data_IF_849243761373
#
_entry.id   IF_849243761373
#
_cell.length_a   1.000
_cell.length_b   1.000
_cell.length_c   1.000
_cell.angle_alpha   90.00
_cell.angle_beta   90.00
_cell.angle_gamma   90.00
#
_symmetry.space_group_name_H-M   'P 1'
#
loop_
_entity.id
_entity.type
_entity.pdbx_description
1 polymer ?
#
# COMPACT_ATOMS: atom_id res chain seq x y z
N UNK A 1 0.35 -13.70 -1.14
CA UNK A 1 -0.32 -13.41 -0.23
C UNK A 1 -1.74 -12.75 -0.03
N UNK A 2 -2.45 -13.54 0.71
CA UNK A 2 -4.03 -12.56 0.47
C UNK A 2 -3.69 -11.01 0.42
N UNK A 3 -2.83 -9.98 1.17
CA UNK A 3 -2.57 -8.84 1.14
C UNK A 3 -2.34 -8.48 -0.46
N UNK A 4 -1.55 -9.12 -0.80
CA UNK A 4 -1.03 -8.89 -2.37
C UNK A 4 -2.19 -8.52 -3.13
N UNK A 5 -3.12 -9.08 -2.95
CA UNK A 5 -4.01 -9.82 -3.79
C UNK A 5 -5.15 -8.67 -3.75
N UNK A 6 -5.50 -8.10 -2.47
CA UNK A 6 -6.11 -7.37 -1.60
C UNK A 6 -5.57 -5.75 -2.41
N UNK A 7 -4.55 -5.68 -2.15
CA UNK A 7 -3.37 -4.35 -3.15
C UNK A 7 -3.71 -3.98 -4.50
N UNK A 8 -3.51 -5.40 -4.72
CA UNK A 8 -3.91 -5.43 -6.52
C UNK A 8 -5.17 -4.64 -7.07
N UNK A 9 -5.96 -5.57 -6.24
CA UNK A 9 -7.77 -5.36 -6.09
C UNK A 9 -7.95 -3.60 -6.11
N UNK A 10 -7.48 -3.29 -5.38
CA UNK A 10 -7.82 -1.69 -4.90
C UNK A 10 -6.90 -0.49 -5.50
N UNK A 11 -5.92 -1.19 -6.12
CA UNK A 11 -5.13 -0.37 -7.02
C UNK A 11 -6.18 0.05 -8.40
N UNK A 12 -6.69 -1.30 -9.12
CA UNK A 12 -7.48 -1.23 -10.11
C UNK A 12 -8.57 -0.76 -10.06
N UNK A 13 -9.08 -1.04 -8.94
CA UNK A 13 -10.47 0.16 -8.56
C UNK A 13 -10.26 1.93 -8.44
N UNK A 14 -8.86 1.89 -8.37
CA UNK A 14 -8.50 3.50 -8.55
C UNK A 14 -8.40 3.74 -7.41
N UNK A 15 -8.55 3.04 -5.78
CA UNK A 15 -8.71 3.40 -4.29
C UNK A 15 -7.61 3.56 -3.91
N UNK A 16 -7.56 4.79 -3.21
CA UNK A 16 -6.44 4.96 -2.33
C UNK A 16 -5.91 3.80 -1.11
N UNK A 17 -4.80 3.57 -1.02
CA UNK A 17 -4.51 2.45 -0.17
C UNK A 17 -3.60 3.11 1.34
N UNK A 18 -3.94 2.61 2.72
CA UNK A 18 -2.94 2.68 3.59
C UNK A 18 -2.16 1.36 4.12
N UNK A 19 -1.10 1.57 4.07
CA UNK A 19 -0.51 0.24 4.32
C UNK A 19 0.38 0.97 5.92
N UNK A 20 0.35 0.05 6.71
CA UNK A 20 0.54 -0.04 8.02
C UNK A 20 1.65 -1.09 8.01
N UNK A 21 3.33 -0.46 8.57
CA UNK A 21 4.12 -1.38 8.43
C UNK A 21 5.50 -0.59 8.89
N UNK A 22 6.56 -1.11 8.64
CA UNK A 22 7.81 -0.41 8.87
C UNK A 22 8.72 -0.41 7.60
N UNK A 23 9.13 0.68 7.15
CA UNK A 23 9.71 1.14 6.33
C UNK A 23 11.04 0.22 5.87
N UNK A 24 11.84 -0.96 4.32
CA UNK A 24 12.34 -1.35 4.46
C UNK A 24 12.79 -2.46 4.90
N UNK A 25 11.23 -3.25 5.65
CA UNK A 25 10.96 -4.82 5.66
C UNK A 25 10.45 -5.35 4.33
N UNK A 26 10.73 -6.47 4.09
CA UNK A 26 11.20 -6.96 2.77
C UNK A 26 9.25 -7.06 2.36
N UNK A 27 8.73 -7.72 3.50
CA UNK A 27 6.87 -7.86 3.43
C UNK A 27 6.41 -6.25 3.21
N UNK A 28 6.64 -5.49 3.37
CA UNK A 28 6.49 -3.69 2.88
C UNK A 28 6.83 -3.43 1.46
N UNK A 29 8.00 -3.57 1.16
CA UNK A 29 8.41 -3.49 -0.15
C UNK A 29 7.62 -3.90 -0.97
N UNK A 30 7.24 -5.50 -0.94
CA UNK A 30 6.76 -6.51 -1.52
C UNK A 30 4.77 -6.11 -1.80
N UNK A 31 4.67 -5.75 -1.02
CA UNK A 31 2.98 -5.02 -0.72
C UNK A 31 2.92 -3.76 -1.32
N UNK A 32 3.77 -2.72 -1.46
CA UNK A 32 4.15 -1.90 -1.85
C UNK A 32 4.09 -1.58 -3.39
N UNK A 33 5.30 -2.65 -4.08
CA UNK A 33 5.37 -2.91 -4.96
C UNK A 33 4.33 -3.95 -6.28
N UNK A 34 3.05 -3.53 -5.18
CA UNK A 34 1.89 -4.06 -6.35
C UNK A 34 0.81 -3.68 -6.50
N UNK A 35 1.00 -2.18 -6.19
CA UNK A 35 -0.03 -1.31 -6.35
C UNK A 35 0.58 -0.41 -7.62
N UNK A 36 -0.23 -0.12 -8.51
CA UNK A 36 0.25 0.44 -9.69
C UNK A 36 -1.17 1.58 -9.92
N UNK A 37 0.04 3.21 -9.32
CA UNK A 37 -0.45 4.51 -9.77
C UNK A 37 -1.07 4.64 -10.79
N UNK A 38 -0.85 4.38 -12.31
CA UNK A 38 -1.71 4.71 -13.54
C UNK A 38 -3.23 4.67 -13.18
N UNK A 39 -3.69 3.48 -12.21
CA UNK A 39 -5.32 3.18 -12.53
C UNK A 39 -5.52 4.62 -11.74
N UNK A 40 -5.29 5.42 -11.23
CA UNK A 40 -5.80 6.54 -10.23
C UNK A 40 -6.39 6.89 -8.40
N UNK A 41 -5.29 5.72 -8.02
CA UNK A 41 -5.23 6.06 -6.97
C UNK A 41 -3.53 5.96 -6.24
N UNK A 42 -3.82 5.84 -5.34
CA UNK A 42 -2.16 6.45 -4.12
C UNK A 42 -2.08 5.10 -3.35
N UNK A 43 -1.17 4.46 -3.21
CA UNK A 43 -0.70 3.39 -1.89
C UNK A 43 0.52 4.70 -0.72
N UNK A 44 -0.31 4.75 0.51
CA UNK A 44 0.83 5.49 1.72
C UNK A 44 0.96 4.25 2.57
N UNK A 45 2.66 4.19 3.12
CA UNK A 45 2.75 3.82 4.52
C UNK A 45 2.77 4.75 5.30
N UNK A 46 2.52 4.02 6.67
CA UNK A 46 2.21 4.63 7.74
C UNK A 46 2.73 4.16 9.06
N UNK A 47 3.99 4.27 9.92
CA UNK A 47 4.77 3.55 10.61
C UNK A 47 4.10 3.42 12.07
N UNK A 48 3.79 5.13 12.26
CA UNK A 48 3.02 5.55 13.48
C UNK A 48 1.89 6.41 13.60
N UNK A 49 1.29 6.73 14.62
CA UNK A 49 0.64 7.52 14.72
C UNK A 49 0.96 9.14 13.87
N UNK A 50 1.61 9.54 14.57
CA UNK A 50 2.27 10.50 14.21
C UNK A 50 2.36 11.21 12.46
N UNK A 51 2.43 9.87 11.80
CA UNK A 51 2.71 9.88 10.21
C UNK A 51 1.13 10.34 9.75
N UNK A 52 0.04 10.29 10.20
CA UNK A 52 -1.28 10.62 10.19
C UNK A 52 -1.26 12.31 10.72
N UNK A 53 -0.90 13.03 11.24
CA UNK A 53 -1.51 13.99 12.15
C UNK A 53 -1.29 15.06 11.12
#
# INVERSE_FOLDING_TARGET
>A
TKVHIEVQRYSREGREVVLIGHAGHPEVEGTMGQFDPAQGGAIYLVETPDDVA
#
